data_IF_634157555842
#
_entry.id   IF_634157555842
#
_cell.length_a   1.000
_cell.length_b   1.000
_cell.length_c   1.000
_cell.angle_alpha   90.00
_cell.angle_beta   90.00
_cell.angle_gamma   90.00
#
_symmetry.space_group_name_H-M   'P 1'
#
loop_
_entity.id
_entity.type
_entity.pdbx_description
1 polymer ?
#
# COMPACT_ATOMS: atom_id res chain seq x y z
N UNK A 1 -10.91 -10.72 -28.81
CA UNK A 1 -11.31 -12.06 -28.65
C UNK A 1 -11.46 -11.47 -26.84
N UNK A 2 -12.33 -11.89 -26.05
CA UNK A 2 -12.07 -11.79 -24.41
C UNK A 2 -11.88 -12.92 -24.08
N UNK A 3 -10.84 -13.08 -23.21
CA UNK A 3 -10.83 -14.20 -22.04
C UNK A 3 -12.48 -14.57 -21.69
N UNK A 4 -12.20 -15.82 -21.58
CA UNK A 4 -13.76 -16.65 -20.58
C UNK A 4 -14.01 -16.02 -19.16
N UNK A 5 -14.71 -15.40 -18.53
CA UNK A 5 -14.61 -15.31 -17.43
C UNK A 5 -14.28 -16.02 -16.07
N UNK A 6 -14.15 -17.47 -16.31
CA UNK A 6 -13.58 -18.22 -15.39
C UNK A 6 -12.13 -18.52 -15.50
N UNK A 7 -11.41 -18.28 -17.03
CA UNK A 7 -10.26 -17.99 -17.12
C UNK A 7 -9.52 -16.70 -16.68
N UNK A 8 -10.38 -15.00 -16.35
CA UNK A 8 -10.17 -14.36 -15.72
C UNK A 8 -9.96 -14.21 -14.31
N UNK A 9 -10.96 -14.89 -14.06
CA UNK A 9 -11.50 -14.92 -12.11
C UNK A 9 -9.87 -16.19 -11.55
N UNK A 10 -9.69 -16.71 -12.09
CA UNK A 10 -8.39 -17.93 -12.15
C UNK A 10 -7.37 -17.07 -12.44
N UNK A 11 -6.88 -16.29 -13.29
CA UNK A 11 -5.59 -15.63 -13.66
C UNK A 11 -5.70 -14.39 -12.46
N UNK A 12 -6.40 -14.24 -11.92
CA UNK A 12 -6.69 -12.87 -11.19
C UNK A 12 -6.22 -13.25 -9.82
N UNK A 13 -7.07 -14.31 -9.27
CA UNK A 13 -6.72 -15.28 -8.07
C UNK A 13 -5.16 -15.75 -8.10
N UNK A 14 -4.45 -16.66 -9.12
CA UNK A 14 -3.13 -16.77 -9.09
C UNK A 14 -2.07 -15.63 -9.26
N UNK A 15 -2.60 -14.53 -9.79
CA UNK A 15 -2.00 -13.38 -9.70
C UNK A 15 -1.99 -12.62 -8.64
N UNK A 16 -3.16 -12.45 -7.56
CA UNK A 16 -3.03 -12.09 -6.44
C UNK A 16 -2.26 -12.50 -5.12
N UNK A 17 -2.70 -13.79 -5.72
CA UNK A 17 -1.71 -15.00 -4.46
C UNK A 17 -0.49 -14.76 -4.57
N UNK A 18 0.36 -14.98 -5.54
CA UNK A 18 1.73 -14.85 -6.08
C UNK A 18 2.31 -13.48 -5.86
N UNK A 19 1.57 -11.79 -6.11
CA UNK A 19 1.48 -10.76 -5.66
C UNK A 19 1.97 -11.10 -3.70
N UNK A 20 0.79 -11.18 -3.15
CA UNK A 20 0.86 -11.50 -1.39
C UNK A 20 2.41 -12.72 -1.30
N UNK A 21 2.23 -13.79 -2.03
CA UNK A 21 3.68 -14.54 -1.76
C UNK A 21 4.97 -13.51 -2.05
N UNK A 22 4.90 -12.75 -3.00
CA UNK A 22 6.25 -12.00 -3.09
C UNK A 22 6.27 -10.77 -2.07
N UNK A 23 5.06 -10.04 -1.66
CA UNK A 23 4.94 -9.10 -0.71
C UNK A 23 5.21 -9.80 0.53
N UNK A 24 5.04 -10.84 0.97
CA UNK A 24 5.39 -11.27 2.43
C UNK A 24 6.88 -12.20 2.24
N UNK A 25 7.45 -12.53 1.16
CA UNK A 25 9.15 -12.76 1.19
C UNK A 25 9.84 -11.69 1.22
N UNK A 26 9.48 -10.53 1.12
CA UNK A 26 10.26 -9.18 1.20
C UNK A 26 10.16 -8.57 2.17
N UNK A 27 8.95 -8.00 2.90
CA UNK A 27 8.76 -7.63 4.07
C UNK A 27 8.41 -8.29 5.31
N UNK A 28 7.94 -9.74 4.92
CA UNK A 28 7.98 -10.83 6.64
C UNK A 28 8.70 -11.96 6.48
N UNK A 29 9.75 -12.08 5.56
CA UNK A 29 10.34 -13.11 5.32
C UNK A 29 11.95 -12.82 4.68
N UNK A 30 12.38 -13.59 3.94
CA UNK A 30 14.21 -13.72 3.63
C UNK A 30 14.79 -12.36 3.82
N UNK A 31 14.08 -11.25 3.18
CA UNK A 31 14.78 -9.96 2.51
C UNK A 31 13.88 -8.85 3.52
N UNK A 32 13.62 -9.05 4.83
CA UNK A 32 12.79 -7.93 5.83
C UNK A 32 13.73 -6.70 6.09
N UNK A 33 14.86 -7.31 6.68
CA UNK A 33 16.04 -6.71 7.12
C UNK A 33 16.97 -5.86 6.42
N UNK A 34 16.90 -5.75 5.08
CA UNK A 34 17.57 -4.89 3.98
C UNK A 34 17.25 -3.97 3.16
N UNK A 35 15.88 -3.86 3.59
CA UNK A 35 14.84 -2.47 2.74
C UNK A 35 15.64 -1.49 3.20
N UNK A 36 15.86 -0.75 1.63
CA UNK A 36 15.97 0.94 1.63
C UNK A 36 15.07 1.27 2.01
N UNK A 37 14.25 2.39 2.42
CA UNK A 37 12.97 2.33 2.81
C UNK A 37 12.62 3.78 3.46
N UNK A 38 11.70 5.01 2.97
CA UNK A 38 11.41 6.14 3.10
C UNK A 38 10.03 6.19 4.27
N UNK A 39 9.67 4.91 5.35
CA UNK A 39 8.97 4.73 5.63
C UNK A 39 8.68 6.20 6.90
N UNK A 40 10.15 6.18 7.63
CA UNK A 40 10.10 6.85 8.43
C UNK A 40 9.87 8.36 8.10
N UNK A 41 10.03 8.89 6.68
CA UNK A 41 9.46 9.91 6.28
C UNK A 41 8.36 10.25 6.11
N UNK A 42 7.30 8.78 5.96
CA UNK A 42 5.95 8.70 5.94
C UNK A 42 5.39 9.20 7.11
N UNK A 43 6.21 8.38 8.18
CA UNK A 43 5.63 8.46 9.57
C UNK A 43 5.86 10.04 10.35
N UNK A 44 6.63 10.52 9.72
CA UNK A 44 6.59 12.33 10.16
C UNK A 44 5.85 12.96 9.44
N UNK A 45 5.77 12.87 8.20
CA UNK A 45 4.32 13.27 7.87
C UNK A 45 3.12 13.14 8.13
N UNK A 46 2.87 11.80 8.16
CA UNK A 46 1.36 11.19 8.67
C UNK A 46 1.07 11.71 10.55
N UNK A 47 2.02 11.81 11.30
CA UNK A 47 2.07 12.50 12.89
C UNK A 47 2.16 13.16 12.91
N UNK A 48 2.73 14.54 12.28
CA UNK A 48 2.32 15.92 12.01
C UNK A 48 0.88 16.02 11.69
N UNK A 49 0.28 15.25 10.46
CA UNK A 49 -1.13 15.84 10.27
C UNK A 49 -1.66 15.38 11.40
N UNK A 50 -1.76 14.10 12.07
CA UNK A 50 -2.48 13.37 13.34
C UNK A 50 -2.56 14.77 14.18
N UNK A 51 -1.00 15.51 14.33
CA UNK A 51 -0.92 16.42 15.74
C UNK A 51 -1.65 17.53 15.22
N UNK A 52 -2.43 17.67 13.96
CA UNK A 52 -2.97 19.15 13.76
C UNK A 52 -2.92 19.56 12.40
N UNK A 53 -1.34 19.41 12.16
CA UNK A 53 -1.01 19.93 11.30
C UNK A 53 -1.39 20.32 9.95
N UNK A 54 -0.91 21.06 8.97
CA UNK A 54 -1.57 21.59 8.04
C UNK A 54 -1.03 20.80 6.94
N UNK A 55 -1.01 20.00 6.06
CA UNK A 55 -0.10 19.68 4.71
C UNK A 55 0.15 21.12 3.69
N UNK A 56 1.32 21.26 3.67
CA UNK A 56 1.58 22.17 2.53
C UNK A 56 1.47 23.71 3.11
N UNK A 57 0.60 24.21 4.39
CA UNK A 57 0.82 25.26 4.60
C UNK A 57 1.97 25.42 5.80
N UNK A 58 1.68 24.48 6.81
CA UNK A 58 2.72 24.49 8.10
C UNK A 58 3.99 23.91 7.85
N UNK A 59 3.66 22.78 7.24
CA UNK A 59 4.89 21.79 6.96
C UNK A 59 4.70 21.27 5.58
N UNK A 60 5.80 20.83 4.68
CA UNK A 60 5.84 20.55 3.32
C UNK A 60 6.27 19.36 2.90
N UNK A 61 4.94 18.44 2.67
CA UNK A 61 5.34 17.40 2.05
C UNK A 61 6.03 17.07 0.63
N UNK A 62 6.89 16.47 0.13
CA UNK A 62 7.94 16.10 -1.13
C UNK A 62 6.88 15.58 -2.08
N UNK A 63 5.49 14.58 -1.38
CA UNK A 63 4.62 13.99 -2.55
C UNK A 63 3.52 14.66 -2.71
N UNK A 64 2.59 14.86 -3.92
CA UNK A 64 1.80 14.76 -3.91
C UNK A 64 0.38 14.48 -2.78
N UNK A 65 -0.78 16.01 -3.07
CA UNK A 65 -1.36 15.72 -2.27
C UNK A 65 -2.56 14.42 -2.09
N UNK A 66 -2.58 13.30 -3.26
CA UNK A 66 -3.10 12.24 -3.40
C UNK A 66 -2.28 10.95 -2.58
N UNK A 67 -0.89 10.99 -1.91
CA UNK A 67 0.03 10.47 -1.44
C UNK A 67 -0.38 10.33 0.36
N UNK A 68 -1.16 11.48 0.59
CA UNK A 68 -1.47 12.00 2.22
C UNK A 68 -2.49 10.65 2.89
N UNK A 69 -3.35 9.99 2.23
CA UNK A 69 -4.25 8.94 2.70
C UNK A 69 -2.91 7.82 3.45
N UNK A 70 -1.66 8.09 2.14
CA UNK A 70 -1.09 6.60 2.57
C UNK A 70 -0.24 6.84 3.38
N UNK A 71 -0.24 7.89 3.98
CA UNK A 71 0.08 8.29 5.68
C UNK A 71 -0.72 9.07 6.50
N UNK A 72 -1.37 9.09 6.52
CA UNK A 72 -2.86 9.77 7.57
C UNK A 72 -3.08 8.20 8.14
N UNK A 73 -3.61 7.47 6.89
CA UNK A 73 -4.03 6.00 7.49
C UNK A 73 -3.57 5.45 8.41
N UNK A 74 -1.83 4.87 8.33
CA UNK A 74 -0.96 4.17 9.43
C UNK A 74 -0.93 4.85 10.51
N UNK A 75 -0.37 6.54 10.49
CA UNK A 75 -0.19 7.12 11.73
C UNK A 75 -1.63 7.02 12.85
N UNK A 76 -2.32 6.81 12.23
CA UNK A 76 -4.17 7.19 13.20
C UNK A 76 -4.04 5.56 13.68
N UNK A 77 -3.90 4.54 12.94
CA UNK A 77 -3.94 3.44 13.58
C UNK A 77 -2.61 2.76 14.09
N UNK A 78 -1.43 3.50 14.47
CA UNK A 78 -0.23 2.92 15.42
C UNK A 78 0.37 4.25 16.19
N UNK A 79 1.15 3.42 16.77
CA UNK A 79 1.45 4.34 18.47
C UNK A 79 3.08 4.95 18.22
N UNK A 80 3.51 3.59 17.05
CA UNK A 80 5.08 3.62 17.07
C UNK A 80 5.68 3.35 15.81
N UNK A 81 6.87 3.60 15.52
CA UNK A 81 7.38 3.54 14.09
C UNK A 81 7.07 2.28 13.79
N UNK A 82 6.80 0.66 14.29
CA UNK A 82 7.12 -0.29 13.55
C UNK A 82 5.63 -1.07 13.45
N UNK A 83 4.97 -0.43 14.15
CA UNK A 83 3.19 -0.19 14.15
C UNK A 83 2.61 0.77 12.60
N UNK A 84 3.29 1.96 12.11
CA UNK A 84 2.99 2.56 11.62
C UNK A 84 3.63 1.43 9.82
N UNK A 85 4.50 1.23 10.12
CA UNK A 85 5.54 0.15 9.02
C UNK A 85 4.40 -0.94 9.17
N UNK A 86 3.94 -1.53 9.76
CA UNK A 86 3.35 -2.65 9.45
C UNK A 86 1.61 -2.43 9.05
N UNK A 87 1.15 -1.15 9.26
CA UNK A 87 -0.08 -1.05 8.90
C UNK A 87 -0.23 -0.28 6.98
N UNK A 88 1.23 0.41 7.12
CA UNK A 88 1.74 0.72 6.08
C UNK A 88 1.86 -0.63 4.54
N UNK A 89 2.61 -1.74 5.25
CA UNK A 89 2.66 -2.60 4.56
C UNK A 89 1.47 -2.88 4.08
N UNK A 90 0.30 -3.73 5.28
CA UNK A 90 -0.62 -4.30 4.62
C UNK A 90 -1.89 -3.07 3.96
N UNK A 91 -1.81 -2.25 4.12
CA UNK A 91 -2.39 -1.00 3.38
C UNK A 91 -2.12 -0.92 1.89
N UNK A 92 -0.88 -1.05 1.57
CA UNK A 92 0.00 -1.18 0.49
C UNK A 92 -0.25 -3.11 -0.48
N UNK A 93 -0.31 -3.76 0.38
CA UNK A 93 -0.46 -4.77 -0.25
C UNK A 93 -1.91 -4.94 -0.35
N UNK A 94 -3.12 -4.36 0.03
CA UNK A 94 -4.18 -4.32 -0.10
C UNK A 94 -4.53 -3.90 -1.56
N UNK A 95 -4.08 -2.59 -1.62
CA UNK A 95 -3.97 -1.75 -2.82
C UNK A 95 -3.40 -2.14 -4.26
N UNK A 96 -1.87 -3.46 -3.67
CA UNK A 96 -1.90 -3.91 -5.15
C UNK A 96 -2.68 -5.45 -5.42
N UNK A 97 -3.49 -5.94 -4.26
CA UNK A 97 -4.46 -7.25 -4.58
C UNK A 97 -5.82 -6.34 -5.00
N UNK A 98 -5.73 -5.14 -4.23
CA UNK A 98 -7.62 -4.46 -5.31
C UNK A 98 -7.07 -3.60 -6.74
N UNK A 99 -5.68 -3.58 -7.21
CA UNK A 99 -4.98 -3.03 -8.44
C UNK A 99 -5.41 -4.66 -9.24
N UNK A 100 -4.59 -5.68 -8.83
CA UNK A 100 -5.26 -6.63 -9.55
C UNK A 100 -6.36 -7.26 -9.85
N UNK A 101 -7.73 -7.07 -9.05
CA UNK A 101 -8.85 -7.29 -9.00
C UNK A 101 -9.46 -6.13 -10.14
N UNK A 102 -8.94 -4.93 -10.04
CA UNK A 102 -9.66 -4.02 -11.19
C UNK A 102 -8.78 -3.75 -12.58
N UNK A 103 -7.94 -4.40 -12.74
CA UNK A 103 -7.21 -5.35 -14.03
C UNK A 103 -7.82 -6.30 -14.58
N UNK A 104 -8.28 -7.18 -13.62
CA UNK A 104 -9.29 -8.49 -13.99
C UNK A 104 -10.59 -7.95 -14.20
N UNK A 105 -11.48 -7.09 -13.21
CA UNK A 105 -12.20 -6.25 -14.28
C UNK A 105 -12.46 -5.67 -15.91
N UNK A 106 -11.53 -4.79 -15.76
CA UNK A 106 -11.18 -4.46 -17.15
C UNK A 106 -10.98 -5.27 -18.15
N UNK A 107 -10.41 -6.22 -17.76
CA UNK A 107 -10.19 -7.24 -18.82
C UNK A 107 -11.25 -8.14 -18.90
N UNK A 108 -12.55 -8.34 -18.06
CA UNK A 108 -13.88 -8.65 -18.58
C UNK A 108 -14.54 -7.74 -19.07
N UNK A 109 -14.34 -6.57 -19.92
CA UNK A 109 -14.99 -5.52 -20.62
C UNK A 109 -16.02 -4.65 -19.96
N UNK A 110 -15.81 -4.63 -18.64
CA UNK A 110 -16.10 -3.72 -17.48
C UNK A 110 -15.98 -2.19 -17.51
#
# INVERSE_FOLDING_TARGET
MTASRRFTEVAAALAAGLFLVSWGVLHRGWYAEDEIVDIPVYAEYGNAIEGGGVPYRDFRPEYPPGALPAFVVPALLSDDEQGFRDVFEWLMAACGVACVLLVAVALAGL
#
